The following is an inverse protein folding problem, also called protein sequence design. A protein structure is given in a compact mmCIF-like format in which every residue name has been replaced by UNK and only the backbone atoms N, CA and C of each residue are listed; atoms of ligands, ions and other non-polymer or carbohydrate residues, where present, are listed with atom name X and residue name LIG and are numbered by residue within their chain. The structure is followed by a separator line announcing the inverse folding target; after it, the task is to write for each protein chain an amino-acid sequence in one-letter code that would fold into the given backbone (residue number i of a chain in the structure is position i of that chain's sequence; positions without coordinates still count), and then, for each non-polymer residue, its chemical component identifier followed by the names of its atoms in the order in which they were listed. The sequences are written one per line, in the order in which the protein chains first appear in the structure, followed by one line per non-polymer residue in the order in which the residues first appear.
data_IF_732284520291
#
_entry.id   IF_732284520291
#
_cell.length_a   1.000
_cell.length_b   1.000
_cell.length_c   1.000
_cell.angle_alpha   90.00
_cell.angle_beta   90.00
_cell.angle_gamma   90.00
#
_symmetry.space_group_name_H-M   'P 1'
#
loop_
_entity.id
_entity.type
_entity.pdbx_description
1 polymer ?
#
# COMPACT_ATOMS: atom_id res chain seq x y z
N UNK A 1 7.85 -1.33 -10.23
CA UNK A 1 6.82 -1.78 -9.68
C UNK A 1 5.58 -1.53 -9.14
N UNK A 2 4.50 -2.08 -9.32
CA UNK A 2 3.09 -1.86 -8.88
C UNK A 2 3.20 -1.70 -7.68
N UNK A 3 3.94 -2.14 -6.39
CA UNK A 3 3.76 -2.06 -5.03
C UNK A 3 5.02 -0.74 -4.98
N UNK A 4 5.88 -0.68 -5.34
CA UNK A 4 6.89 0.82 -5.62
C UNK A 4 6.02 1.77 -5.23
N UNK A 5 5.24 1.94 -7.06
CA UNK A 5 4.64 2.78 -7.12
C UNK A 5 3.33 3.03 -6.05
N UNK A 6 2.87 2.07 -5.10
CA UNK A 6 2.12 2.29 -3.91
C UNK A 6 2.75 2.82 -2.94
N UNK A 7 3.84 2.30 -2.92
CA UNK A 7 4.66 2.85 -1.43
C UNK A 7 5.02 4.27 -1.65
N UNK A 8 5.49 4.25 -2.66
CA UNK A 8 5.84 5.75 -3.13
C UNK A 8 4.60 6.94 -3.37
N UNK A 9 3.20 6.70 -3.56
CA UNK A 9 2.33 7.56 -3.84
C UNK A 9 1.46 7.36 -2.15
N UNK A 10 1.65 5.93 -1.61
CA UNK A 10 1.09 6.55 -0.02
C UNK A 10 1.70 7.62 1.18
N UNK A 11 3.60 7.46 0.47
CA UNK A 11 4.54 8.21 1.48
C UNK A 11 4.41 9.21 0.22
N UNK A 12 3.56 9.70 -0.04
CA UNK A 12 3.74 11.49 -0.74
C UNK A 12 3.45 12.32 -0.18
N UNK A 13 3.39 13.56 0.82
CA UNK A 13 3.16 15.11 0.86
C UNK A 13 1.71 14.91 0.12
N UNK A 14 1.37 14.59 -1.12
CA UNK A 14 0.11 14.81 -1.60
C UNK A 14 -1.20 14.35 -1.18
N UNK A 15 -0.99 13.10 -1.31
CA UNK A 15 -1.73 12.23 -0.57
C UNK A 15 -3.01 12.82 0.97
N UNK A 16 -1.65 13.06 1.92
CA UNK A 16 -2.08 13.27 2.99
C UNK A 16 -3.19 14.04 3.22
N UNK A 17 -2.61 15.38 2.49
CA UNK A 17 -3.18 16.69 2.19
C UNK A 17 -4.16 17.15 1.49
N UNK A 18 -4.29 15.85 0.49
CA UNK A 18 -5.57 15.33 -0.35
C UNK A 18 -6.92 14.91 0.43
N UNK A 19 -6.43 13.99 1.38
CA UNK A 19 -7.20 13.39 2.48
C UNK A 19 -7.37 14.10 3.40
N UNK A 20 -7.22 15.24 3.58
CA UNK A 20 -7.22 16.34 4.64
C UNK A 20 -8.32 17.12 3.79
N UNK A 21 -8.73 17.47 2.78
CA UNK A 21 -8.99 18.75 2.39
C UNK A 21 -8.83 19.38 1.88
N UNK A 22 -7.16 19.62 1.75
CA UNK A 22 -6.31 21.01 1.17
C UNK A 22 -6.76 21.47 -0.15
N UNK A 23 -7.29 22.66 -0.04
CA UNK A 23 -7.76 23.33 -1.45
C UNK A 23 -7.03 22.70 -2.79
N UNK A 24 -5.53 22.70 -2.38
CA UNK A 24 -4.14 23.18 -3.35
C UNK A 24 -3.81 21.49 -3.20
N UNK A 25 -4.27 20.36 -2.86
CA UNK A 25 -3.73 19.33 -2.69
C UNK A 25 -3.96 18.42 -4.60
N UNK A 26 -2.83 17.47 -4.97
CA UNK A 26 -2.97 16.94 -5.94
C UNK A 26 -3.83 15.24 -5.59
N UNK A 27 -4.91 15.28 -6.53
CA UNK A 27 -5.77 13.43 -6.41
C UNK A 27 -5.38 12.38 -7.28
N UNK A 28 -3.34 13.09 -8.06
CA UNK A 28 -2.82 11.81 -8.92
C UNK A 28 -2.30 10.88 -8.14
N UNK A 29 -2.29 11.23 -6.98
CA UNK A 29 -1.52 9.83 -6.03
C UNK A 29 -2.72 9.06 -5.51
N UNK A 30 -4.10 9.90 -5.11
CA UNK A 30 -5.15 9.04 -4.47
C UNK A 30 -5.62 7.96 -5.98
N UNK A 31 -5.63 8.53 -7.11
CA UNK A 31 -6.03 8.14 -8.34
C UNK A 31 -5.43 6.73 -8.82
N UNK A 32 -3.76 6.99 -8.45
CA UNK A 32 -2.50 6.07 -8.50
C UNK A 32 -3.28 4.81 -7.32
N UNK A 33 -2.80 5.30 -6.33
CA UNK A 33 -3.59 4.39 -5.42
C UNK A 33 -4.93 2.81 -5.99
N UNK A 34 -5.96 3.78 -6.28
CA UNK A 34 -6.77 3.40 -6.83
C UNK A 34 -7.12 2.45 -7.81
N UNK A 35 -6.30 2.87 -8.66
CA UNK A 35 -5.96 2.02 -9.90
C UNK A 35 -4.84 0.85 -9.76
N UNK A 36 -3.85 1.03 -8.13
CA UNK A 36 -3.39 -0.70 -8.05
C UNK A 36 -3.58 -1.23 -6.45
N UNK A 37 -4.97 -0.76 -5.79
CA UNK A 37 -5.23 -1.16 -5.01
C UNK A 37 -7.08 -1.93 -5.49
N UNK A 38 -7.54 -2.80 -4.16
CA UNK A 38 -8.90 -2.90 -4.43
C UNK A 38 -9.37 -1.75 -3.57
N UNK A 39 -10.94 -1.42 -3.63
CA UNK A 39 -11.46 -0.42 -3.01
C UNK A 39 -11.03 -0.51 -1.43
N UNK A 40 -11.39 -1.67 -1.10
CA UNK A 40 -11.38 -2.17 0.17
C UNK A 40 -10.10 -1.55 1.70
N UNK A 41 -8.85 -2.00 -0.09
CA UNK A 41 -7.93 -1.67 0.76
C UNK A 41 -7.20 -0.36 1.00
N UNK A 42 -7.56 0.66 -0.10
CA UNK A 42 -7.92 1.65 -0.31
C UNK A 42 -8.06 2.37 0.59
N UNK A 43 -9.02 2.26 1.30
CA UNK A 43 -10.34 2.83 1.95
C UNK A 43 -9.35 3.03 3.49
N UNK A 44 -9.21 1.27 3.74
CA UNK A 44 -8.48 1.06 5.10
C UNK A 44 -7.08 2.20 4.90
N UNK A 45 -6.45 2.40 4.15
CA UNK A 45 -5.13 3.26 4.01
C UNK A 45 -5.42 4.69 4.01
N UNK A 46 -6.33 5.23 3.14
CA UNK A 46 -6.63 6.44 3.61
C UNK A 46 -7.54 7.11 4.80
N UNK A 47 -8.00 6.16 5.54
CA UNK A 47 -8.65 6.68 6.68
C UNK A 47 -7.39 6.44 7.77
N UNK A 48 -6.24 5.47 7.57
CA UNK A 48 -5.55 4.78 8.44
C UNK A 48 -4.01 6.61 7.95
N UNK A 49 -3.99 7.00 6.61
CA UNK A 49 -2.86 8.06 6.62
C UNK A 49 -3.73 9.44 7.28
N UNK A 50 -5.22 9.60 6.85
CA UNK A 50 -5.64 10.99 7.14
C UNK A 50 -6.11 11.07 8.49
N UNK A 51 -5.99 9.75 9.41
CA UNK A 51 -5.95 10.16 11.21
C UNK A 51 -4.52 10.25 11.37
N UNK A 52 -3.17 9.90 10.35
CA UNK A 52 -1.93 10.29 10.77
C UNK A 52 -1.89 11.76 11.23
N UNK A 53 -2.11 12.56 9.86
CA UNK A 53 -2.67 13.63 9.38
C UNK A 53 -3.23 14.35 10.55
N UNK A 54 -4.22 14.53 10.13
CA UNK A 54 -5.20 15.06 11.15
C UNK A 54 -5.26 14.84 12.70
N UNK A 55 -5.14 13.88 13.14
CA UNK A 55 -5.07 14.12 14.76
C UNK A 55 -3.79 13.24 15.41
N UNK A 56 -2.93 12.78 14.28
CA UNK A 56 -1.54 12.80 15.46
C UNK A 56 -0.74 13.74 14.63
N UNK A 57 -1.10 14.52 13.68
CA UNK A 57 -0.05 15.90 13.45
C UNK A 57 1.45 15.34 13.04
N UNK A 58 1.54 14.17 11.96
CA UNK A 58 2.18 14.15 11.45
C UNK A 58 1.91 13.42 9.63
N UNK A 59 3.06 13.03 8.94
CA UNK A 59 3.17 12.85 7.99
C UNK A 59 4.33 11.72 7.35
N UNK A 60 4.64 11.23 6.67
CA UNK A 60 6.10 10.07 6.40
C UNK A 60 5.84 10.60 4.40
N UNK A 61 7.01 11.30 4.61
CA UNK A 61 7.62 10.96 2.98
C UNK A 61 8.69 10.47 2.90
N UNK A 62 8.85 9.63 1.32
CA UNK A 62 9.69 8.89 1.29
C UNK A 62 10.49 9.28 0.15
N UNK A 63 11.92 9.77 0.83
CA UNK A 63 12.76 10.64 -0.28
C UNK A 63 13.33 9.49 -1.53
N UNK A 64 13.47 8.67 -1.17
CA UNK A 64 14.25 7.28 -1.71
C UNK A 64 13.92 6.37 -1.34
N UNK A 65 13.69 5.10 -2.31
CA UNK A 65 13.20 3.53 -2.19
C UNK A 65 13.84 2.53 -2.95
N UNK A 66 15.03 2.18 -2.38
CA UNK A 66 15.15 0.89 -3.42
C UNK A 66 14.71 -0.54 -2.94
N UNK A 67 14.34 -1.40 -4.08
CA UNK A 67 13.43 -2.97 -3.53
C UNK A 67 14.97 -3.51 -4.11
N UNK A 68 15.32 -4.25 -2.89
CA UNK A 68 16.70 -5.21 -2.93
C UNK A 68 16.13 -6.76 -3.60
N UNK A 69 14.96 -6.95 -3.27
CA UNK A 69 14.64 -8.72 -3.48
C UNK A 69 12.83 -8.85 -3.44
N UNK A 70 12.29 -9.51 -4.47
CA UNK A 70 11.75 -10.36 -4.60
C UNK A 70 11.36 -11.45 -4.32
N UNK A 71 10.13 -12.18 -3.88
CA UNK A 71 10.11 -13.59 -3.94
C UNK A 71 8.92 -14.04 -3.97
N UNK A 72 8.21 -15.23 -4.89
CA UNK A 72 6.77 -15.41 -4.27
C UNK A 72 7.09 -16.34 -3.33
N UNK A 73 6.14 -16.19 -2.22
CA UNK A 73 6.34 -16.62 -0.97
C UNK A 73 5.17 -18.19 -1.06
N UNK A 74 3.78 -17.62 -1.54
CA UNK A 74 2.84 -18.64 -1.64
C UNK A 74 1.52 -18.35 -2.46
N UNK A 75 0.50 -19.00 -3.04
CA UNK A 75 -0.49 -18.66 -3.88
C UNK A 75 -1.98 -19.52 -3.40
N UNK A 76 -2.83 -18.60 -3.52
CA UNK A 76 -4.15 -19.44 -3.25
C UNK A 76 -4.96 -19.38 -4.09
N UNK A 77 -5.79 -20.40 -4.39
CA UNK A 77 -6.66 -20.34 -5.03
C UNK A 77 -8.04 -20.43 -4.23
N UNK A 78 -9.55 -19.71 -4.34
CA UNK A 78 -10.61 -19.65 -4.23
C UNK A 78 -11.59 -19.62 -5.24
N UNK A 79 -12.89 -20.33 -5.06
CA UNK A 79 -14.13 -20.40 -5.57
C UNK A 79 -14.91 -19.67 -4.69
N UNK A 80 -15.25 -18.35 -5.03
CA UNK A 80 -16.12 -17.22 -4.53
C UNK A 80 -17.71 -17.55 -5.14
N UNK A 81 -18.67 -17.16 -4.39
CA UNK A 81 -20.21 -16.84 -5.10
C UNK A 81 -19.38 -14.76 -5.46
N UNK A 82 -20.54 -14.74 -6.26
CA UNK A 82 -20.17 -13.13 -6.93
C UNK A 82 -20.22 -12.55 -5.43
N UNK A 83 -21.66 -12.26 -4.33
CA UNK A 83 -21.45 -11.40 -3.04
C UNK A 83 -20.29 -11.92 -2.81
N UNK A 84 -19.51 -12.54 -2.23
CA UNK A 84 -18.90 -13.02 -1.26
C UNK A 84 -17.25 -12.55 -2.03
N UNK A 85 -17.16 -12.28 -3.75
CA UNK A 85 -16.18 -11.72 -4.07
C UNK A 85 -16.60 -9.99 -4.57
N UNK A 86 -17.59 -9.78 -4.03
CA UNK A 86 -17.96 -8.22 -3.85
C UNK A 86 -17.90 -7.30 -2.89
N UNK A 87 -17.83 -8.17 -1.76
CA UNK A 87 -17.50 -8.24 -0.77
C UNK A 87 -16.27 -8.20 -0.09
N UNK A 88 -15.43 -8.86 -0.52
CA UNK A 88 -13.48 -9.08 -0.71
C UNK A 88 -13.60 -7.70 -0.94
N UNK A 89 -13.82 -7.87 -2.37
CA UNK A 89 -12.99 -6.65 -3.04
C UNK A 89 -13.47 -4.96 -2.76
N UNK A 90 -14.84 -4.65 -2.14
CA UNK A 90 -15.20 -3.48 -1.50
C UNK A 90 -15.27 -3.35 0.15
N UNK A 91 -15.31 -3.88 0.39
CA UNK A 91 -15.06 -4.40 2.34
C UNK A 91 -14.06 -4.90 2.76
N UNK A 92 -13.29 -5.32 2.14
CA UNK A 92 -11.80 -6.47 2.59
C UNK A 92 -12.85 -7.76 3.58
N UNK A 93 -14.36 -7.86 3.44
CA UNK A 93 -14.65 -8.99 4.66
C UNK A 93 -14.10 -10.39 4.23
N UNK A 94 -13.75 -11.02 5.42
CA UNK A 94 -12.77 -12.40 5.19
C UNK A 94 -13.20 -13.37 4.60
N UNK A 95 -12.76 -14.01 3.36
CA UNK A 95 -13.09 -15.16 2.38
C UNK A 95 -13.54 -16.32 3.36
N UNK A 96 -14.26 -16.81 3.38
CA UNK A 96 -14.29 -18.37 3.81
C UNK A 96 -14.14 -19.66 2.63
N UNK A 97 -13.43 -20.36 3.97
CA UNK A 97 -12.57 -21.68 3.32
C UNK A 97 -13.52 -22.83 2.99
N UNK A 98 -14.55 -22.35 2.75
CA UNK A 98 -15.83 -23.25 2.79
C UNK A 98 -16.17 -22.83 1.05
N UNK A 99 -16.24 -24.05 0.33
CA UNK A 99 -16.67 -23.90 -1.06
C UNK A 99 -18.08 -23.99 -0.71
N UNK A 100 -18.88 -22.86 -1.74
CA UNK A 100 -20.27 -23.15 -2.03
C UNK A 100 -20.37 -23.56 -3.23
N UNK A 101 -21.57 -24.68 -3.30
CA UNK A 101 -21.86 -24.90 -4.35
C UNK A 101 -22.70 -24.27 -5.61
N UNK A 102 -22.65 -22.57 -4.92
CA UNK A 102 -23.43 -21.54 -5.93
C UNK A 102 -21.93 -20.91 -6.08
N UNK A 103 -20.18 -21.46 -6.21
CA UNK A 103 -19.52 -20.13 -6.15
C UNK A 103 -18.96 -20.40 -7.94
N UNK A 104 -18.97 -18.90 -8.73
CA UNK A 104 -19.02 -19.17 -10.27
C UNK A 104 -17.92 -17.93 -10.10
N UNK A 105 -17.08 -17.43 -9.24
CA UNK A 105 -16.19 -16.64 -9.58
C UNK A 105 -14.80 -17.37 -8.76
N UNK A 106 -13.41 -17.51 -9.66
CA UNK A 106 -12.77 -17.72 -9.52
C UNK A 106 -11.25 -16.99 -9.55
N UNK A 107 -10.84 -16.92 -8.25
CA UNK A 107 -9.47 -15.80 -7.54
C UNK A 107 -8.48 -16.48 -6.80
N UNK A 108 -7.34 -15.44 -7.44
CA UNK A 108 -6.30 -16.19 -7.35
C UNK A 108 -5.25 -14.82 -6.53
N UNK A 109 -4.83 -15.51 -5.61
CA UNK A 109 -4.15 -14.49 -4.47
C UNK A 109 -2.88 -14.68 -4.31
N UNK A 110 -1.74 -13.97 -5.18
CA UNK A 110 -0.20 -14.02 -4.75
C UNK A 110 0.48 -13.73 -3.89
N UNK A 111 0.92 -13.91 -3.02
CA UNK A 111 1.56 -13.91 -1.56
C UNK A 111 3.55 -13.53 -2.06
N UNK A 112 3.61 -11.56 -2.19
CA UNK A 112 5.23 -11.61 -2.81
C UNK A 112 5.59 -11.25 -1.03
N UNK A 113 6.67 -11.42 -1.24
CA UNK A 113 7.85 -10.72 -0.28
C UNK A 113 8.81 -9.59 -1.05
N UNK A 114 8.38 -8.57 -0.15
CA UNK A 114 9.62 -7.66 -0.84
C UNK A 114 10.45 -7.14 0.20
N UNK A 115 11.69 -7.01 0.02
CA UNK A 115 12.93 -5.67 0.81
C UNK A 115 12.57 -4.83 0.20
N UNK A 116 13.27 -4.19 1.39
CA UNK A 116 13.09 -2.51 0.62
C UNK A 116 13.86 -1.74 1.52
N UNK A 117 14.38 -0.50 1.19
CA UNK A 117 15.66 0.07 1.85
C UNK A 117 14.99 1.76 1.18
N UNK A 118 14.47 1.98 2.44
CA UNK A 118 13.69 3.31 2.42
C UNK A 118 14.04 4.96 3.11
N UNK A 119 14.55 5.61 2.32
CA UNK A 119 14.96 6.93 3.37
C UNK A 119 13.60 7.29 3.13
N UNK A 120 13.52 7.76 4.61
CA UNK A 120 12.29 8.47 4.84
C UNK A 120 12.04 9.72 5.70
N UNK A 121 11.20 10.96 5.56
CA UNK A 121 11.38 11.79 6.65
C UNK A 121 9.65 12.04 7.02
N UNK A 122 10.22 11.94 8.38
CA UNK A 122 8.97 11.75 9.14
C UNK A 122 8.48 13.80 9.33
N UNK A 123 7.82 14.33 9.16
CA UNK A 123 7.04 15.31 9.09
C UNK A 123 5.83 15.76 10.72
N UNK A 124 6.27 15.97 11.41
CA UNK A 124 5.45 16.29 12.34
C UNK A 124 5.40 17.74 11.93
N UNK A 125 3.97 18.12 11.98
CA UNK A 125 3.23 19.44 11.94
C UNK A 125 3.61 20.56 13.07
N UNK A 126 3.88 19.69 14.26
CA UNK A 126 4.17 21.13 15.55
C UNK A 126 5.65 20.36 15.60
N UNK A 127 6.13 19.44 15.17
CA UNK A 127 7.79 19.34 16.47
C UNK A 127 8.44 19.39 14.99
N UNK A 128 9.95 19.11 15.61
CA UNK A 128 10.76 19.01 14.45
C UNK A 128 10.91 17.68 13.47
N UNK A 129 11.33 18.08 12.28
CA UNK A 129 11.41 16.65 11.29
C UNK A 129 12.22 15.77 11.84
N UNK A 130 11.77 14.39 11.70
CA UNK A 130 12.63 13.32 12.03
C UNK A 130 13.47 12.46 10.22
N UNK A 131 14.33 12.19 10.53
CA UNK A 131 15.29 11.33 9.43
C UNK A 131 15.39 10.06 9.40
N UNK A 132 15.01 9.03 8.74
CA UNK A 132 15.02 7.76 9.26
C UNK A 132 15.43 6.88 7.90
N UNK A 133 16.31 5.84 8.13
CA UNK A 133 16.25 4.62 6.63
C UNK A 133 15.24 3.36 7.29
N UNK A 134 14.72 3.10 7.21
CA UNK A 134 13.77 1.62 7.20
C UNK A 134 14.09 0.48 5.87
N UNK A 135 14.93 -0.56 6.84
CA UNK A 135 14.93 -1.85 5.78
C UNK A 135 13.58 -2.57 6.40
N UNK A 136 12.79 -2.82 5.26
CA UNK A 136 11.65 -3.88 5.74
C UNK A 136 11.76 -5.06 5.06
N UNK A 137 11.09 -5.88 5.20
CA UNK A 137 10.71 -6.89 4.85
C UNK A 137 8.75 -6.80 4.68
N UNK A 138 8.45 -6.96 3.28
CA UNK A 138 6.73 -6.65 3.67
C UNK A 138 6.03 -7.97 2.54
N UNK A 139 5.12 -8.37 3.27
CA UNK A 139 4.25 -9.12 2.76
C UNK A 139 3.47 -8.61 2.17
N UNK A 140 3.46 -8.67 0.22
CA UNK A 140 2.56 -7.72 -0.56
C UNK A 140 1.51 -8.63 -0.95
N UNK A 141 0.35 -8.78 -0.61
CA UNK A 141 -1.00 -9.33 -1.52
C UNK A 141 -1.78 -9.16 -2.60
N UNK A 142 -0.95 -9.54 -4.09
CA UNK A 142 -2.03 -9.53 -5.04
C UNK A 142 -2.84 -10.42 -4.88
N UNK A 143 -4.48 -9.85 -5.42
CA UNK A 143 -5.86 -10.63 -5.60
C UNK A 143 -6.40 -10.51 -7.20
N UNK A 144 -6.22 -11.70 -7.97
CA UNK A 144 -7.02 -11.14 -8.97
C UNK A 144 -8.07 -11.98 -9.69
N UNK A 145 -9.40 -11.68 -10.15
CA UNK A 145 -10.41 -12.84 -10.65
C UNK A 145 -9.68 -13.47 -11.68
N UNK A 146 -9.87 -14.66 -11.97
CA UNK A 146 -8.95 -15.52 -12.90
C UNK A 146 -10.00 -15.84 -14.09
N UNK A 147 -11.50 -16.20 -13.53
CA UNK A 147 -13.18 -16.97 -13.74
C UNK A 147 -12.69 -17.01 -15.48
N UNK A 148 -12.00 -15.62 -15.95
CA UNK A 148 -11.57 -15.24 -17.41
C UNK A 148 -10.77 -14.89 -17.62
N UNK A 149 -9.15 -15.53 -18.50
CA UNK A 149 -8.37 -15.02 -18.17
C UNK A 149 -7.92 -13.87 -19.35
N UNK A 150 -8.74 -13.66 -20.11
CA UNK A 150 -8.43 -12.48 -20.71
C UNK A 150 -9.10 -11.21 -19.74
N UNK A 151 -10.21 -11.26 -18.57
CA UNK A 151 -10.10 -9.72 -17.92
C UNK A 151 -9.46 -9.74 -16.34
N UNK A 152 -8.06 -10.57 -16.23
CA UNK A 152 -7.50 -10.92 -15.34
C UNK A 152 -6.71 -9.36 -14.98
N UNK A 153 -7.11 -8.48 -13.43
CA UNK A 153 -6.71 -7.61 -13.44
C UNK A 153 -5.78 -7.90 -11.93
N UNK A 154 -5.05 -7.91 -11.80
CA UNK A 154 -3.67 -7.75 -10.23
C UNK A 154 -4.09 -6.77 -9.75
N UNK A 155 -4.62 -6.37 -8.44
CA UNK A 155 -4.80 -5.29 -7.21
C UNK A 155 -3.93 -5.90 -6.00
N UNK A 156 -3.64 -5.45 -5.58
CA UNK A 156 -2.72 -4.81 -4.23
C UNK A 156 -4.29 -4.70 -2.65
N UNK A 157 -4.62 -6.22 -2.57
CA UNK A 157 -5.44 -6.11 -1.41
C UNK A 157 -4.69 -5.84 0.31
N UNK A 158 -3.60 -6.35 0.47
CA UNK A 158 -3.04 -5.83 1.78
C UNK A 158 -1.45 -5.91 1.36
N UNK A 159 -0.79 -5.08 2.03
CA UNK A 159 0.59 -4.64 2.80
C UNK A 159 0.64 -5.05 4.27
N UNK A 160 1.63 -6.24 4.40
CA UNK A 160 2.09 -6.37 5.72
C UNK A 160 3.79 -6.84 5.71
N UNK A 161 3.92 -5.39 7.53
CA UNK A 161 5.30 -5.57 7.05
C UNK A 161 5.57 -7.08 7.93
N UNK A 162 6.93 -7.67 7.78
CA UNK A 162 6.91 -8.80 8.23
C UNK A 162 8.37 -8.58 9.55
N UNK A 163 9.24 -7.44 8.57
CA UNK A 163 10.69 -7.55 9.50
C UNK A 163 10.91 -5.94 9.01
N UNK A 164 11.29 -4.98 10.31
CA UNK A 164 11.93 -3.69 10.08
C UNK A 164 12.97 -3.43 10.86
N UNK A 165 14.04 -3.06 10.52
CA UNK A 165 15.22 -2.48 10.96
C UNK A 165 15.00 -0.68 10.51
N UNK A 166 14.83 0.03 11.55
CA UNK A 166 15.00 1.22 11.53
C UNK A 166 16.56 1.95 12.23
N UNK A 167 17.34 2.63 11.21
CA UNK A 167 18.41 3.32 11.84
C UNK A 167 18.08 4.66 11.18
N UNK A 168 18.46 5.64 12.59
CA UNK A 168 18.33 7.46 12.65
C UNK A 168 19.36 7.37 11.37
N UNK A 169 19.03 8.80 10.47
CA UNK A 169 19.75 9.48 9.77
C UNK A 169 19.74 11.27 10.25
N UNK A 170 21.16 11.51 10.72
CA UNK A 170 21.38 13.10 10.30
C UNK A 170 20.66 13.39 8.98
N UNK A 171 20.04 14.96 9.03
CA UNK A 171 19.74 15.55 7.89
C UNK A 171 20.57 15.33 7.17
N UNK A 172 20.71 15.20 5.69
CA UNK A 172 21.46 15.57 4.44
C UNK A 172 21.37 16.76 4.28
N UNK A 173 22.48 17.89 4.77
CA UNK A 173 22.84 18.65 4.15
C UNK A 173 23.80 18.78 2.17
N UNK A 174 22.30 19.14 1.66
CA UNK A 174 22.27 19.45 0.61
C UNK A 174 23.71 20.63 0.31
N UNK A 175 24.74 20.54 0.64
CA UNK A 175 26.52 21.51 0.33
C UNK A 175 26.14 21.48 -0.99
N UNK A 176 25.40 22.41 -1.06
CA UNK A 176 26.17 23.31 -2.82
C UNK A 176 27.66 22.82 -3.38
N UNK A 177 27.72 22.33 -4.28
CA UNK A 177 28.73 22.44 -5.42
C UNK A 177 28.46 23.67 -6.08
N UNK A 178 29.06 24.84 -6.16
CA UNK A 178 29.56 25.88 -6.69
C UNK A 178 30.32 25.52 -8.16
#
# INVERSE_FOLDING_TARGET
MASEVTLRAMKSRAFPEFLAGKKKSSSKEANKLKEYMIPGYYNETALQVKKNYLHRNFYVECEDMQIEKTQLAHVTYHRLTMQAYEDWVKFKKPLTRAISSKASVEYLRLYVDVATVENLKIVHLVEKTSYMQHQNVCRVVFGSRVTDPDTVDWRIESMRLIEQKTISRSQVNDEKDE
#
